data_IF_815458250898
#
_entry.id   IF_815458250898
#
_cell.length_a   1.000
_cell.length_b   1.000
_cell.length_c   1.000
_cell.angle_alpha   90.00
_cell.angle_beta   90.00
_cell.angle_gamma   90.00
#
_symmetry.space_group_name_H-M   'P 1'
#
loop_
_entity.id
_entity.type
_entity.pdbx_description
1 polymer ?
#
# COMPACT_ATOMS: atom_id res chain seq x y z
N UNK A 1 24.81 24.08 7.21
CA UNK A 1 25.31 23.68 5.77
C UNK A 1 24.58 23.14 4.77
N UNK A 2 23.40 23.92 4.43
CA UNK A 2 22.66 23.38 2.90
C UNK A 2 23.31 22.89 2.18
N UNK A 3 23.78 21.64 1.52
CA UNK A 3 24.58 21.56 0.04
C UNK A 3 23.17 21.96 -1.01
N UNK A 4 23.48 22.62 -1.61
CA UNK A 4 22.70 22.81 -2.73
C UNK A 4 22.63 21.71 -3.21
N UNK A 5 21.52 21.22 -3.67
CA UNK A 5 21.09 19.38 -4.60
C UNK A 5 21.04 20.60 -6.08
N UNK A 6 22.21 19.83 -6.47
CA UNK A 6 22.07 19.74 -7.86
C UNK A 6 21.06 18.92 -8.70
N UNK A 7 19.77 19.96 -8.81
CA UNK A 7 18.56 19.37 -9.53
C UNK A 7 19.13 18.47 -10.77
N UNK A 8 19.30 18.87 -11.68
CA UNK A 8 20.14 18.41 -12.74
C UNK A 8 20.84 17.08 -12.51
N UNK A 9 21.85 17.19 -11.62
CA UNK A 9 22.50 16.00 -11.86
C UNK A 9 21.99 14.93 -11.03
N UNK A 10 20.79 15.17 -10.30
CA UNK A 10 19.84 14.21 -9.32
C UNK A 10 19.13 14.05 -10.58
N UNK A 11 18.08 14.45 -11.01
CA UNK A 11 17.57 14.36 -12.66
C UNK A 11 17.84 13.10 -13.39
N UNK A 12 19.05 13.34 -13.77
CA UNK A 12 20.09 12.11 -14.64
C UNK A 12 20.37 10.88 -13.64
N UNK A 13 20.57 11.54 -12.62
CA UNK A 13 20.84 9.92 -11.67
C UNK A 13 19.38 9.48 -11.64
N UNK A 14 18.58 10.01 -11.27
CA UNK A 14 17.55 8.96 -11.23
C UNK A 14 16.63 8.94 -12.72
N UNK A 15 16.91 9.17 -13.04
CA UNK A 15 16.19 8.72 -15.04
C UNK A 15 16.72 7.64 -14.85
N UNK A 16 18.53 7.35 -14.62
CA UNK A 16 19.43 6.49 -15.22
C UNK A 16 18.66 5.31 -14.07
N UNK A 17 18.46 5.26 -12.91
CA UNK A 17 18.42 4.64 -11.67
C UNK A 17 16.77 4.00 -11.79
N UNK A 18 15.77 4.62 -12.37
CA UNK A 18 14.84 4.91 -12.75
C UNK A 18 14.40 3.32 -13.37
N UNK A 19 15.09 3.17 -14.30
CA UNK A 19 15.12 2.71 -16.11
C UNK A 19 13.98 1.15 -15.53
N UNK A 20 14.35 0.52 -14.74
CA UNK A 20 13.71 -1.02 -14.26
C UNK A 20 12.58 -0.78 -13.44
N UNK A 21 12.07 0.12 -13.44
CA UNK A 21 10.45 0.34 -13.35
C UNK A 21 9.79 -0.05 -14.67
N UNK A 22 10.14 0.58 -15.74
CA UNK A 22 9.87 0.10 -17.16
C UNK A 22 9.73 -1.32 -17.29
N UNK A 23 10.83 -2.04 -16.72
CA UNK A 23 11.10 -3.75 -17.10
C UNK A 23 10.16 -4.42 -16.42
N UNK A 24 9.62 -3.83 -14.53
CA UNK A 24 9.14 -4.22 -13.99
C UNK A 24 7.39 -3.75 -14.29
N UNK A 25 7.04 -2.89 -14.94
CA UNK A 25 5.52 -2.40 -15.33
C UNK A 25 5.42 -3.85 -16.37
N UNK A 26 5.93 -3.66 -17.31
CA UNK A 26 5.99 -4.53 -18.65
C UNK A 26 5.89 -6.06 -18.02
N UNK A 27 6.77 -6.44 -17.08
CA UNK A 27 6.35 -7.65 -16.58
C UNK A 27 5.06 -7.84 -15.60
N UNK A 28 4.60 -7.01 -15.12
CA UNK A 28 3.26 -6.48 -14.74
C UNK A 28 2.52 -7.11 -15.67
N UNK A 29 2.30 -6.24 -16.54
CA UNK A 29 1.48 -6.11 -17.39
C UNK A 29 1.44 -7.28 -18.98
N UNK A 30 2.66 -8.10 -18.64
CA UNK A 30 2.19 -9.38 -19.64
C UNK A 30 1.39 -10.80 -19.05
N UNK A 31 1.41 -10.28 -17.46
CA UNK A 31 -0.01 -11.13 -16.71
C UNK A 31 -0.78 -10.75 -16.42
N UNK A 32 -1.20 -9.27 -16.17
CA UNK A 32 -2.03 -8.62 -15.06
C UNK A 32 -2.89 -8.04 -16.49
N UNK A 33 -3.94 -7.94 -16.90
CA UNK A 33 -4.46 -7.35 -17.77
C UNK A 33 -5.38 -5.94 -17.34
N UNK A 34 -5.16 -4.94 -17.65
CA UNK A 34 -5.76 -3.78 -16.73
C UNK A 34 -4.86 -3.73 -15.52
N UNK A 35 -5.81 -3.20 -14.88
CA UNK A 35 -5.37 -2.68 -13.26
C UNK A 35 -4.32 -1.50 -12.97
N UNK A 36 -3.83 -1.06 -13.96
CA UNK A 36 -2.69 0.26 -14.08
C UNK A 36 -2.59 0.92 -12.74
N UNK A 37 -3.49 1.22 -12.33
CA UNK A 37 -3.94 2.15 -11.03
C UNK A 37 -3.13 0.66 -9.67
N UNK A 38 -3.50 -0.33 -10.04
CA UNK A 38 -2.94 -1.46 -9.09
C UNK A 38 -1.39 -1.94 -8.95
N UNK A 39 -1.09 -1.91 -10.17
CA UNK A 39 0.20 -2.12 -10.38
C UNK A 39 1.05 -0.62 -10.23
N UNK A 40 0.77 0.54 -10.19
CA UNK A 40 1.81 1.42 -9.89
C UNK A 40 1.74 1.58 -8.25
N UNK A 41 0.14 1.43 -7.71
CA UNK A 41 0.31 1.87 -6.94
C UNK A 41 1.36 0.45 -5.55
N UNK A 42 1.41 -0.91 -5.94
CA UNK A 42 1.81 -1.56 -5.59
C UNK A 42 3.48 -1.13 -5.53
N UNK A 43 3.87 -0.65 -7.04
CA UNK A 43 5.39 -0.42 -6.86
C UNK A 43 5.71 1.15 -6.18
N UNK A 44 4.65 1.72 -5.48
CA UNK A 44 4.75 2.93 -4.83
C UNK A 44 4.91 2.52 -3.70
N UNK A 45 3.93 1.37 -2.56
CA UNK A 45 4.03 1.06 -1.80
C UNK A 45 5.24 0.29 -1.58
N UNK A 46 6.16 -0.48 -2.42
CA UNK A 46 7.34 -1.12 -2.79
C UNK A 46 8.82 0.08 -2.27
N UNK A 47 8.52 0.76 -3.27
CA UNK A 47 9.24 1.91 -3.26
C UNK A 47 9.45 2.97 -2.12
N UNK A 48 8.23 3.30 -1.32
CA UNK A 48 8.38 3.44 -0.19
C UNK A 48 8.34 3.16 1.14
N UNK A 49 8.98 1.49 1.52
CA UNK A 49 8.57 0.62 2.47
C UNK A 49 6.78 0.68 3.32
N UNK A 50 6.38 1.26 2.19
CA UNK A 50 4.63 1.17 2.73
C UNK A 50 3.76 0.18 2.49
N UNK A 51 2.78 -0.58 3.17
CA UNK A 51 1.88 -1.56 3.78
C UNK A 51 0.34 -0.90 2.42
N UNK A 52 -0.17 -1.97 1.89
CA UNK A 52 -1.01 -1.70 0.88
C UNK A 52 -2.60 -2.31 1.73
N UNK A 53 -3.62 -1.60 1.54
CA UNK A 53 -4.68 -2.25 1.83
C UNK A 53 -5.85 -2.39 0.30
N UNK A 54 -5.91 -3.53 -0.29
CA UNK A 54 -6.72 -3.07 -1.30
C UNK A 54 -8.00 -3.57 -1.11
N UNK A 55 -9.05 -2.78 -1.62
CA UNK A 55 -10.79 -2.85 -1.26
C UNK A 55 -11.45 -3.10 -2.85
N UNK A 56 -11.90 -4.16 -2.81
CA UNK A 56 -12.27 -4.68 -4.28
C UNK A 56 -12.78 -6.50 -4.27
N UNK A 57 -14.10 -6.55 -5.13
CA UNK A 57 -14.05 -8.07 -5.07
C UNK A 57 -13.52 -8.81 -5.72
N UNK A 58 -14.07 -10.35 -4.97
CA UNK A 58 -13.62 -11.37 -5.29
C UNK A 58 -13.44 -11.57 -6.68
N UNK A 59 -12.19 -11.89 -7.45
CA UNK A 59 -11.55 -12.51 -8.68
C UNK A 59 -11.10 -11.72 -10.21
N UNK A 60 -10.49 -9.99 -9.02
CA UNK A 60 -9.86 -9.04 -9.97
C UNK A 60 -8.35 -9.01 -9.82
N UNK A 61 -8.08 -10.25 -9.95
CA UNK A 61 -6.34 -10.86 -9.93
C UNK A 61 -5.03 -10.37 -8.28
N UNK A 62 -6.16 -10.18 -7.52
CA UNK A 62 -5.13 -9.48 -6.48
C UNK A 62 -3.92 -10.32 -5.85
N UNK A 63 -4.09 -11.55 -6.10
CA UNK A 63 -3.03 -12.77 -5.72
C UNK A 63 -2.09 -12.62 -6.63
N UNK A 64 -2.66 -12.66 -7.92
CA UNK A 64 -1.69 -13.10 -9.29
C UNK A 64 -0.97 -11.78 -9.57
N UNK A 65 -1.67 -10.29 -9.32
CA UNK A 65 -0.41 -9.17 -9.06
C UNK A 65 0.52 -9.52 -8.05
N UNK A 66 0.26 -9.41 -6.74
CA UNK A 66 1.55 -9.26 -5.47
C UNK A 66 2.96 -10.84 -5.86
N UNK A 67 1.76 -11.91 -6.45
CA UNK A 67 2.67 -12.90 -6.90
C UNK A 67 3.43 -12.75 -7.83
N UNK A 68 3.15 -12.21 -8.71
CA UNK A 68 3.84 -11.57 -10.38
C UNK A 68 4.97 -10.85 -9.54
N UNK A 69 4.89 -9.79 -9.05
CA UNK A 69 5.49 -8.52 -8.27
C UNK A 69 6.37 -9.33 -7.73
N UNK A 70 6.47 -10.38 -6.89
CA UNK A 70 7.41 -11.14 -5.98
C UNK A 70 8.40 -12.07 -7.45
N UNK A 71 7.59 -12.58 -7.84
CA UNK A 71 8.36 -13.43 -9.07
C UNK A 71 9.55 -12.78 -9.87
N UNK A 72 8.97 -11.44 -10.11
CA UNK A 72 9.93 -10.30 -11.07
C UNK A 72 10.74 -9.15 -9.77
N UNK A 73 11.12 -9.86 -8.83
CA UNK A 73 11.89 -9.54 -7.75
C UNK A 73 12.83 -10.36 -7.13
N UNK A 74 12.48 -12.02 -7.58
CA UNK A 74 13.01 -12.90 -6.72
C UNK A 74 12.42 -12.93 -5.46
N UNK A 75 11.19 -12.47 -4.58
CA UNK A 75 11.54 -12.53 -3.64
C UNK A 75 10.63 -13.65 -3.12
N UNK A 76 10.32 -13.82 -1.71
CA UNK A 76 9.45 -14.31 -1.35
C UNK A 76 8.34 -14.28 -1.07
N UNK A 77 7.67 -15.59 -1.60
CA UNK A 77 5.96 -14.99 -1.22
C UNK A 77 5.18 -15.69 -0.03
N UNK A 78 4.61 -15.05 0.03
CA UNK A 78 3.18 -15.80 1.12
C UNK A 78 1.72 -15.70 1.11
N UNK A 79 1.02 -16.11 0.85
CA UNK A 79 -0.06 -15.85 1.14
C UNK A 79 -1.21 -16.60 2.13
N UNK A 80 -1.40 -15.74 2.61
CA UNK A 80 -2.41 -16.24 4.59
C UNK A 80 -4.35 -15.80 4.25
N UNK A 81 -4.81 -16.49 4.45
CA UNK A 81 -5.96 -16.65 4.00
C UNK A 81 -6.80 -16.21 5.50
N UNK A 82 -7.54 -15.43 5.95
CA UNK A 82 -8.08 -15.09 7.05
C UNK A 82 -9.32 -15.48 7.32
N UNK A 83 -9.83 -16.34 7.81
CA UNK A 83 -11.01 -16.68 8.19
C UNK A 83 -11.37 -16.73 10.33
N UNK A 84 -12.35 -16.56 10.41
CA UNK A 84 -12.54 -16.70 12.26
C UNK A 84 -12.42 -17.46 12.72
N UNK A 85 -11.87 -18.95 12.60
CA UNK A 85 -10.87 -19.87 13.35
C UNK A 85 -9.26 -19.47 13.36
N UNK A 86 -8.87 -18.24 12.74
CA UNK A 86 -7.06 -18.07 12.36
C UNK A 86 -6.87 -17.60 14.36
N UNK A 87 -5.69 -18.37 14.68
CA UNK A 87 -4.97 -17.64 15.79
C UNK A 87 -3.54 -16.85 15.14
N UNK A 88 -3.27 -15.93 16.06
CA UNK A 88 -2.24 -15.59 15.73
C UNK A 88 -1.26 -16.10 15.62
N UNK A 89 -0.80 -17.44 16.44
CA UNK A 89 -0.02 -18.46 16.27
C UNK A 89 0.05 -19.16 14.75
N UNK A 90 -0.85 -19.11 14.13
CA UNK A 90 -1.10 -19.37 12.89
C UNK A 90 -0.31 -18.21 11.30
N UNK A 91 0.10 -17.47 11.88
CA UNK A 91 0.43 -15.91 11.52
C UNK A 91 1.87 -15.68 11.47
N UNK A 92 2.25 -15.84 12.96
CA UNK A 92 3.62 -15.11 13.66
C UNK A 92 4.27 -16.40 13.73
N UNK A 93 3.74 -17.56 13.85
CA UNK A 93 4.60 -19.07 14.18
C UNK A 93 4.47 -19.30 15.54
N UNK A 94 4.87 -20.48 16.42
CA UNK A 94 4.74 -20.99 17.34
C UNK A 94 6.50 -20.94 17.91
N UNK A 95 5.88 -21.66 19.33
CA UNK A 95 7.23 -22.66 19.99
C UNK A 95 6.23 -24.19 20.21
N UNK A 96 7.48 -25.21 19.62
CA UNK A 96 6.73 -26.30 19.42
C UNK A 96 7.65 -27.43 20.81
N UNK A 97 6.98 -27.98 21.34
CA UNK A 97 8.09 -28.84 22.63
C UNK A 97 8.14 -30.24 21.70
N UNK A 98 9.44 -30.31 21.47
CA UNK A 98 10.20 -31.58 21.21
C UNK A 98 9.99 -32.90 22.12
N UNK A 99 9.19 -33.18 22.30
CA UNK A 99 9.50 -34.79 23.27
C UNK A 99 10.61 -35.88 23.09
N UNK A 100 11.07 -35.85 21.46
CA UNK A 100 12.30 -36.73 21.26
C UNK A 100 13.38 -36.24 21.54
N UNK A 101 13.59 -34.56 21.62
CA UNK A 101 14.79 -33.82 21.79
C UNK A 101 14.80 -33.49 23.12
N UNK A 102 13.78 -33.12 24.29
CA UNK A 102 12.77 -32.73 25.26
C UNK A 102 13.81 -31.06 25.29
N UNK A 103 13.37 -30.45 23.99
CA UNK A 103 13.45 -29.36 23.64
C UNK A 103 12.67 -28.34 22.96
N UNK A 104 12.65 -27.11 23.33
CA UNK A 104 11.46 -25.97 22.76
C UNK A 104 12.37 -25.83 21.18
N UNK A 105 11.48 -25.79 20.21
CA UNK A 105 12.45 -25.72 18.85
C UNK A 105 10.99 -24.58 18.12
N UNK A 106 11.40 -23.68 17.53
CA UNK A 106 10.28 -22.40 16.57
C UNK A 106 10.35 -22.59 15.37
N UNK A 107 8.50 -22.57 15.13
CA UNK A 107 8.11 -22.78 13.60
C UNK A 107 7.66 -21.63 13.92
N UNK A 108 8.85 -20.93 12.58
CA UNK A 108 8.04 -19.42 11.92
C UNK A 108 6.37 -19.31 11.34
N UNK A 109 5.76 -18.89 11.23
CA UNK A 109 4.81 -18.57 10.28
C UNK A 109 5.00 -18.13 9.30
N UNK A 110 3.43 -18.08 8.58
CA UNK A 110 3.91 -17.57 6.81
C UNK A 110 4.16 -16.25 6.79
N UNK A 111 3.86 -15.36 7.75
CA UNK A 111 4.70 -13.82 7.47
C UNK A 111 6.28 -13.64 7.42
N UNK A 112 7.37 -14.89 7.60
CA UNK A 112 8.16 -15.19 7.58
C UNK A 112 8.23 -14.80 6.13
N UNK A 113 7.66 -13.78 5.02
CA UNK A 113 8.30 -13.66 3.66
C UNK A 113 8.35 -12.50 3.56
N UNK A 114 9.05 -11.72 2.22
CA UNK A 114 9.63 -10.35 1.63
C UNK A 114 7.63 -9.76 1.03
N UNK A 115 6.73 -10.78 0.65
CA UNK A 115 5.93 -10.04 0.02
C UNK A 115 4.67 -11.37 0.59
N UNK A 116 3.90 -10.66 1.59
CA UNK A 116 2.38 -11.11 2.51
C UNK A 116 1.14 -10.81 1.73
N UNK A 117 0.66 -11.32 1.02
CA UNK A 117 -0.74 -11.51 0.98
C UNK A 117 -1.99 -11.32 2.27
N UNK A 118 -2.52 -11.18 2.92
CA UNK A 118 -3.71 -10.98 3.72
C UNK A 118 -4.83 -11.26 3.11
N UNK A 119 -5.38 -11.93 2.84
CA UNK A 119 -6.48 -12.32 2.13
C UNK A 119 -7.77 -12.25 3.00
N UNK A 120 -8.48 -11.83 2.63
CA UNK A 120 -9.95 -11.50 3.62
C UNK A 120 -9.48 -10.80 5.01
N UNK A 121 -8.65 -9.92 5.51
CA UNK A 121 -8.72 -9.46 6.52
C UNK A 121 -9.60 -9.36 7.81
N UNK A 122 -10.63 -8.62 6.96
CA UNK A 122 -11.50 -8.28 7.97
C UNK A 122 -12.61 -9.85 8.40
N UNK A 123 -12.20 -10.91 8.08
CA UNK A 123 -12.86 -12.16 8.42
C UNK A 123 -12.47 -13.04 9.58
N UNK A 124 -10.92 -12.50 10.11
CA UNK A 124 -10.31 -13.03 11.27
C UNK A 124 -10.54 -11.84 12.34
N UNK A 125 -10.78 -12.43 13.74
CA UNK A 125 -11.21 -11.67 14.64
C UNK A 125 -9.54 -10.45 15.38
N UNK A 126 -10.57 -10.14 15.79
CA UNK A 126 -9.44 -8.61 16.01
C UNK A 126 -7.82 -8.93 16.59
N UNK A 127 -7.82 -10.30 17.24
CA UNK A 127 -6.40 -10.63 17.80
C UNK A 127 -5.54 -10.52 16.40
N UNK A 128 -5.88 -11.06 15.67
CA UNK A 128 -5.26 -11.88 14.82
C UNK A 128 -5.55 -10.98 13.53
N UNK A 129 -5.60 -9.53 13.48
CA UNK A 129 -5.44 -8.69 12.79
C UNK A 129 -4.66 -7.43 13.30
N UNK A 130 -4.39 -7.42 14.86
CA UNK A 130 -3.40 -7.16 15.61
C UNK A 130 -1.99 -7.40 15.47
N UNK A 131 -2.03 -8.69 15.60
CA UNK A 131 -1.02 -9.22 15.62
C UNK A 131 -0.29 -8.70 14.15
N UNK A 132 -0.95 -8.93 12.73
CA UNK A 132 -0.42 -8.96 11.39
C UNK A 132 -0.21 -7.20 11.92
N UNK A 133 -0.79 -6.50 12.37
CA UNK A 133 -0.42 -5.04 11.94
C UNK A 133 0.58 -4.52 12.51
N UNK A 134 0.96 -4.80 13.97
CA UNK A 134 1.77 -4.92 14.99
C UNK A 134 3.06 -5.83 14.32
N UNK A 135 3.28 -6.83 13.29
CA UNK A 135 4.09 -7.05 12.58
C UNK A 135 4.48 -6.27 11.81
N UNK A 136 3.97 -5.62 11.09
CA UNK A 136 4.00 -4.83 10.12
C UNK A 136 4.61 -3.32 10.49
N UNK A 137 4.11 -2.66 11.64
CA UNK A 137 4.84 -1.62 12.06
C UNK A 137 6.20 -2.14 12.72
N UNK A 138 6.62 -2.84 13.79
CA UNK A 138 7.62 -3.30 14.17
C UNK A 138 8.96 -3.81 13.26
N UNK A 139 8.29 -4.87 12.16
CA UNK A 139 9.37 -5.12 11.20
C UNK A 139 10.02 -6.21 12.23
N UNK A 140 9.48 -7.14 13.50
CA UNK A 140 9.55 -7.83 14.01
C UNK A 140 8.99 -8.75 14.82
N UNK A 141 8.77 -9.66 14.74
CA UNK A 141 8.33 -10.66 15.82
C UNK A 141 8.81 -11.33 16.83
N UNK A 142 8.34 -11.34 18.10
CA UNK A 142 8.69 -11.97 18.92
C UNK A 142 7.88 -13.40 19.36
N UNK A 143 8.70 -14.79 19.37
CA UNK A 143 7.79 -16.51 19.62
C UNK A 143 8.55 -16.64 20.77
N UNK A 144 8.15 -16.85 21.89
CA UNK A 144 7.93 -17.04 23.50
C UNK A 144 9.64 -16.25 23.90
N UNK A 145 11.00 -16.52 23.84
CA UNK A 145 11.71 -15.14 24.39
C UNK A 145 12.80 -14.83 23.34
N UNK A 146 12.50 -15.17 22.54
CA UNK A 146 13.04 -14.98 20.93
C UNK A 146 12.53 -13.53 20.15
N UNK A 147 13.30 -13.02 19.52
CA UNK A 147 12.81 -12.07 18.57
C UNK A 147 13.04 -12.21 17.10
N UNK A 148 12.79 -11.93 16.16
CA UNK A 148 13.00 -12.36 15.06
C UNK A 148 12.76 -10.94 13.97
N UNK A 149 13.73 -10.09 13.47
CA UNK A 149 13.58 -9.56 12.41
C UNK A 149 12.85 -9.94 11.04
N UNK A 150 11.84 -9.35 10.71
CA UNK A 150 10.86 -9.92 9.31
C UNK A 150 12.23 -9.62 8.34
N UNK A 151 11.68 -10.22 7.06
CA UNK A 151 12.59 -9.78 5.57
C UNK A 151 12.95 -8.44 5.47
N UNK A 152 13.79 -8.44 4.64
CA UNK A 152 13.58 -6.66 4.15
C UNK A 152 13.82 -6.90 2.69
N UNK A 153 13.01 -6.44 1.68
CA UNK A 153 11.94 -5.70 1.28
C UNK A 153 10.43 -6.46 2.15
N UNK A 154 9.83 -6.04 3.08
CA UNK A 154 8.79 -6.22 3.63
C UNK A 154 7.54 -5.77 3.44
N UNK A 155 6.94 -6.28 2.32
CA UNK A 155 5.51 -5.79 1.70
C UNK A 155 3.87 -6.43 2.22
N UNK A 156 3.52 -5.98 2.67
CA UNK A 156 1.80 -6.66 2.81
C UNK A 156 1.04 -6.03 2.34
N UNK A 157 0.49 -6.58 1.60
CA UNK A 157 -1.07 -6.59 0.75
C UNK A 157 -2.09 -6.89 1.49
N UNK A 158 -2.89 -6.26 2.21
CA UNK A 158 -4.02 -6.64 2.81
C UNK A 158 -5.27 -6.58 1.97
N UNK A 159 -5.94 -7.69 1.93
CA UNK A 159 -7.15 -7.16 0.86
C UNK A 159 -8.70 -7.38 1.91
N UNK A 160 -9.87 -6.59 1.27
CA UNK A 160 -11.08 -6.65 2.20
C UNK A 160 -12.09 -6.55 0.92
N UNK A 161 -13.02 -7.17 0.72
CA UNK A 161 -14.29 -7.48 0.53
C UNK A 161 -15.68 -6.34 0.74
N UNK A 162 -15.92 -5.48 0.07
CA UNK A 162 -16.37 -4.51 0.53
C UNK A 162 -18.30 -5.24 0.00
N UNK A 163 -18.67 -6.32 -0.02
CA UNK A 163 -19.83 -6.85 -0.52
C UNK A 163 -20.02 -7.55 1.12
N UNK A 164 -19.27 -8.55 1.36
CA UNK A 164 -19.46 -9.47 2.41
C UNK A 164 -19.38 -8.69 3.92
N UNK A 165 -20.47 -8.48 4.29
CA UNK A 165 -20.62 -7.78 5.71
C UNK A 165 -20.93 -8.84 6.96
N UNK A 166 -21.61 -10.34 6.21
CA UNK A 166 -21.51 -11.47 7.36
C UNK A 166 -20.19 -12.07 8.23
N UNK A 167 -20.53 -12.30 9.15
CA UNK A 167 -19.13 -12.75 9.60
C UNK A 167 -16.97 -12.17 9.38
N UNK A 168 -17.74 -10.85 9.65
CA UNK A 168 -16.75 -9.64 9.04
C UNK A 168 -16.49 -9.10 10.52
N UNK A 169 -15.30 -8.84 10.80
CA UNK A 169 -14.88 -8.22 11.77
C UNK A 169 -13.94 -6.42 11.38
N UNK A 170 -14.80 -5.60 11.29
CA UNK A 170 -13.96 -4.10 10.47
C UNK A 170 -13.08 -4.01 11.28
N UNK A 171 -12.10 -3.55 10.23
CA UNK A 171 -10.48 -2.90 11.04
C UNK A 171 -10.78 -1.92 11.40
N UNK A 172 -10.44 -1.51 12.83
CA UNK A 172 -10.39 -0.09 13.45
C UNK A 172 -9.94 0.59 12.66
N UNK A 173 -10.36 2.27 12.44
CA UNK A 173 -9.74 3.23 12.03
C UNK A 173 -8.05 3.38 12.64
N UNK A 174 -7.85 3.42 13.73
CA UNK A 174 -6.51 3.61 14.07
C UNK A 174 -5.59 2.39 13.50
N UNK A 175 -6.16 1.46 13.19
CA UNK A 175 -5.60 0.21 12.28
C UNK A 175 -5.36 0.22 11.09
N UNK A 176 -6.62 0.88 10.55
CA UNK A 176 -6.40 1.23 8.54
C UNK A 176 -5.40 2.06 8.76
N UNK A 177 -5.15 3.21 9.28
CA UNK A 177 -4.33 4.20 9.49
C UNK A 177 -2.55 3.77 9.52
N UNK A 178 -2.23 2.60 9.63
CA UNK A 178 -1.17 2.03 9.40
C UNK A 178 -0.99 1.46 7.98
N UNK A 179 -1.96 1.45 7.45
CA UNK A 179 -1.43 1.28 5.79
C UNK A 179 -0.80 2.35 5.01
N UNK A 180 0.03 2.09 4.27
CA UNK A 180 0.35 3.48 3.78
C UNK A 180 -0.55 3.79 2.89
N UNK A 181 -1.07 3.26 1.64
CA UNK A 181 -2.49 3.32 0.48
C UNK A 181 -4.02 2.37 0.68
N UNK A 182 -4.48 3.50 0.56
CA UNK A 182 -5.93 2.04 0.47
C UNK A 182 -6.20 1.88 -1.21
N UNK A 183 -6.28 1.23 -1.92
CA UNK A 183 -6.40 1.22 -3.02
C UNK A 183 -7.76 0.85 -3.54
N UNK A 184 -8.44 1.13 -4.00
CA UNK A 184 -10.11 0.32 -4.67
C UNK A 184 -9.82 0.09 -6.07
N UNK A 185 -10.17 -1.43 -6.25
CA UNK A 185 -10.20 -1.53 -7.61
C UNK A 185 -11.83 -2.07 -8.26
N UNK A 186 -11.80 -1.57 -9.24
CA UNK A 186 -13.26 -1.97 -9.95
C UNK A 186 -12.87 -3.25 -10.73
N UNK A 187 -13.74 -3.66 -11.65
CA UNK A 187 -13.84 -4.36 -12.74
C UNK A 187 -13.54 -4.12 -13.89
N UNK A 188 -12.52 -4.92 -14.50
CA UNK A 188 -11.91 -4.70 -15.59
C UNK A 188 -12.99 -4.19 -16.62
N UNK A 189 -12.46 -3.54 -17.58
CA UNK A 189 -13.88 -2.78 -18.77
C UNK A 189 -13.49 -4.17 -19.74
N UNK A 190 -14.58 -3.98 -20.76
CA UNK A 190 -15.11 -5.12 -21.89
C UNK A 190 -13.91 -5.45 -22.76
N UNK A 191 -13.07 -4.58 -23.14
CA UNK A 191 -11.98 -5.43 -23.79
C UNK A 191 -10.71 -5.49 -23.02
N UNK A 192 -10.32 -5.54 -22.19
CA UNK A 192 -9.92 -6.09 -20.84
C UNK A 192 -10.38 -7.38 -20.72
N UNK A 193 -11.78 -7.43 -20.16
CA UNK A 193 -12.39 -8.86 -19.93
C UNK A 193 -11.81 -9.67 -21.43
N UNK A 194 -12.14 -9.30 -22.44
CA UNK A 194 -11.78 -9.95 -23.54
C UNK A 194 -10.31 -10.48 -23.62
N UNK A 195 -9.50 -9.55 -23.43
CA UNK A 195 -8.35 -10.15 -23.41
C UNK A 195 -7.41 -11.08 -22.26
N UNK A 196 -8.49 -11.05 -20.98
CA UNK A 196 -8.47 -11.71 -20.08
C UNK A 196 -9.00 -13.48 -20.50
N UNK A 197 -9.97 -13.30 -21.48
CA UNK A 197 -11.17 -14.10 -21.53
C UNK A 197 -9.34 -15.16 -22.84
N UNK A 198 -8.94 -14.52 -23.63
CA UNK A 198 -7.40 -14.69 -24.86
C UNK A 198 -6.32 -15.13 -23.59
N UNK A 199 -6.43 -15.05 -22.72
CA UNK A 199 -5.26 -14.94 -22.18
C UNK A 199 -4.95 -16.44 -21.06
N UNK A 200 -6.58 -16.54 -20.59
CA UNK A 200 -6.77 -17.82 -19.79
C UNK A 200 -7.16 -19.48 -20.48
N UNK A 201 -7.72 -19.26 -21.70
CA UNK A 201 -7.97 -20.31 -23.04
C UNK A 201 -6.94 -21.00 -23.32
N UNK A 202 -5.27 -19.84 -23.51
CA UNK A 202 -4.52 -20.67 -23.83
C UNK A 202 -3.75 -21.29 -22.98
N UNK A 203 -3.50 -22.66 -23.46
CA UNK A 203 -2.95 -23.31 -22.53
C UNK A 203 -1.64 -22.88 -21.55
N UNK A 204 -0.94 -22.21 -22.14
CA UNK A 204 0.86 -21.43 -21.82
C UNK A 204 0.24 -20.28 -20.98
N UNK A 205 0.38 -20.99 -19.42
CA UNK A 205 0.98 -19.73 -18.33
C UNK A 205 2.34 -19.36 -18.47
N UNK A 206 2.01 -17.71 -19.21
CA UNK A 206 3.22 -17.14 -19.13
C UNK A 206 3.68 -16.85 -17.85
N UNK A 207 5.17 -17.64 -17.82
CA UNK A 207 5.97 -17.11 -16.76
C UNK A 207 6.59 -16.17 -16.99
N UNK A 208 7.14 -15.30 -15.80
CA UNK A 208 7.78 -14.14 -15.88
C UNK A 208 8.83 -14.77 -15.17
N UNK A 209 10.13 -14.07 -15.62
CA UNK A 209 11.35 -14.06 -15.18
C UNK A 209 11.99 -12.97 -14.33
N UNK A 210 12.40 -13.54 -13.29
CA UNK A 210 13.08 -12.27 -12.39
C UNK A 210 14.04 -11.46 -13.24
N UNK A 211 13.98 -10.03 -12.46
CA UNK A 211 14.50 -8.50 -13.30
C UNK A 211 15.47 -8.50 -12.13
N UNK A 212 14.93 -8.56 -10.90
CA UNK A 212 15.46 -7.58 -9.94
C UNK A 212 15.63 -8.91 -8.68
N UNK A 213 16.79 -8.23 -8.08
CA UNK A 213 16.98 -8.71 -6.34
C UNK A 213 16.16 -8.12 -5.23
N UNK A 214 16.43 -8.64 -4.11
CA UNK A 214 15.77 -7.60 -3.17
C UNK A 214 16.41 -6.67 -2.95
N UNK A 215 17.87 -6.75 -2.96
CA UNK A 215 18.70 -5.48 -2.81
C UNK A 215 19.12 -4.77 -4.01
N UNK A 216 18.80 -5.12 -4.97
CA UNK A 216 17.97 -3.60 -5.83
C UNK A 216 17.43 -3.05 -5.63
N UNK A 217 16.03 -2.95 -4.82
CA UNK A 217 14.75 -2.58 -4.35
C UNK A 217 15.30 -1.82 -3.38
N UNK A 218 16.35 -2.40 -2.04
CA UNK A 218 17.05 -1.38 -0.99
C UNK A 218 17.57 -0.06 -1.81
N UNK A 219 18.44 -0.69 -2.87
CA UNK A 219 19.20 0.25 -3.37
C UNK A 219 18.30 1.96 -4.10
N UNK A 220 17.06 1.13 -4.92
CA UNK A 220 16.17 1.95 -4.82
C UNK A 220 15.28 2.71 -3.97
N UNK A 221 15.21 2.07 -3.04
CA UNK A 221 14.68 3.11 -1.59
C UNK A 221 15.49 4.25 -1.44
N UNK A 222 16.72 3.86 -1.20
CA UNK A 222 17.61 4.82 -0.79
C UNK A 222 17.48 5.82 -2.06
N UNK A 223 17.61 6.03 -3.30
CA UNK A 223 17.32 7.33 -4.34
C UNK A 223 16.26 7.69 -4.48
N UNK A 224 15.21 7.06 -3.66
CA UNK A 224 13.56 7.31 -3.54
C UNK A 224 13.66 8.78 -2.39
N UNK A 225 14.20 8.20 -1.65
CA UNK A 225 14.51 9.07 -0.11
C UNK A 225 15.13 10.75 -0.95
N UNK A 226 16.27 10.67 -1.55
CA UNK A 226 16.61 11.69 -2.35
C UNK A 226 16.38 12.29 -3.31
N UNK A 227 14.77 12.06 -3.63
CA UNK A 227 13.86 12.59 -4.53
C UNK A 227 13.75 13.82 -3.66
N UNK A 228 13.45 15.43 -4.28
CA UNK A 228 13.55 16.52 -4.05
C UNK A 228 11.79 16.69 -3.83
N UNK A 229 12.16 17.15 -2.33
CA UNK A 229 10.86 18.12 -1.73
C UNK A 229 10.92 19.70 -1.66
N UNK A 230 10.16 20.76 -2.63
CA UNK A 230 10.04 21.84 -1.97
C UNK A 230 9.66 22.20 -1.02
N UNK A 231 10.19 23.45 -0.29
CA UNK A 231 9.07 23.60 1.52
C UNK A 231 7.58 23.79 0.87
N UNK A 232 7.10 24.53 -0.09
CA UNK A 232 6.11 24.93 -0.83
C UNK A 232 5.01 23.68 -1.05
N UNK A 233 6.24 22.49 -1.33
CA UNK A 233 5.17 21.32 -1.84
C UNK A 233 4.84 20.45 -0.30
N UNK A 234 5.87 20.44 0.40
CA UNK A 234 5.70 20.13 2.09
C UNK A 234 4.69 20.92 2.56
N UNK A 235 4.37 22.46 2.68
CA UNK A 235 3.23 23.12 2.89
C UNK A 235 1.95 22.81 2.19
N UNK A 236 1.78 22.42 0.66
CA UNK A 236 0.75 22.13 0.37
C UNK A 236 0.50 20.64 0.88
N UNK A 237 1.26 19.85 0.94
CA UNK A 237 0.78 18.85 1.66
C UNK A 237 -0.01 18.98 3.21
N UNK A 238 1.03 19.56 3.35
CA UNK A 238 -0.01 20.15 4.99
C UNK A 238 -1.32 21.09 5.07
N UNK A 239 -1.69 21.51 4.28
CA UNK A 239 -2.67 22.94 3.88
C UNK A 239 -3.78 21.15 3.36
N UNK A 240 -3.64 20.54 2.30
CA UNK A 240 -4.36 19.44 2.54
C UNK A 240 -4.96 18.90 3.51
N UNK A 241 -3.98 18.07 4.16
CA UNK A 241 -4.35 17.38 5.50
C UNK A 241 -5.00 18.25 6.45
N UNK A 242 -4.60 19.45 6.94
CA UNK A 242 -5.14 20.21 7.84
C UNK A 242 -6.65 20.75 7.25
N UNK A 243 -6.95 21.08 5.96
CA UNK A 243 -8.31 21.08 5.40
C UNK A 243 -9.29 20.37 5.22
N UNK A 244 -9.28 18.84 5.99
CA UNK A 244 -9.57 17.87 6.15
C UNK A 244 -10.13 17.45 7.55
N UNK A 245 -9.16 18.13 8.52
CA UNK A 245 -9.27 18.57 10.19
C UNK A 245 -10.23 20.00 10.21
N UNK A 246 -9.69 20.77 9.45
CA UNK A 246 -10.82 22.55 9.57
C UNK A 246 -11.12 22.84 8.21
N UNK A 247 -11.75 22.39 7.82
CA UNK A 247 -12.22 22.54 6.71
C UNK A 247 -12.79 24.28 6.32
N UNK A 248 -13.25 24.99 7.52
CA UNK A 248 -13.83 25.99 7.76
C UNK A 248 -12.28 27.37 7.25
N UNK A 249 -11.09 26.70 7.65
CA UNK A 249 -10.22 27.39 7.53
C UNK A 249 -10.05 27.51 6.02
N UNK A 250 -10.37 27.23 5.31
CA UNK A 250 -9.71 26.76 3.58
C UNK A 250 -11.25 27.24 3.18
N UNK A 251 -12.23 27.90 3.44
CA UNK A 251 -13.50 28.34 2.50
C UNK A 251 -14.16 26.63 2.39
N UNK A 252 -14.26 25.86 3.45
CA UNK A 252 -15.04 24.50 3.08
C UNK A 252 -15.92 24.16 3.78
N UNK A 253 -16.88 25.05 4.48
CA UNK A 253 -17.45 25.27 5.54
C UNK A 253 -18.85 24.34 5.65
N UNK A 254 -19.24 23.90 4.22
CA UNK A 254 -20.13 22.91 3.94
C UNK A 254 -19.69 21.78 4.48
N UNK A 255 -18.32 21.43 4.80
CA UNK A 255 -17.52 19.51 4.64
C UNK A 255 -17.55 19.93 6.26
N UNK A 256 -17.88 20.53 7.18
CA UNK A 256 -17.76 20.41 8.79
C UNK A 256 -18.89 19.71 9.00
N UNK A 257 -19.91 19.64 9.20
CA UNK A 257 -20.88 18.45 9.42
C UNK A 257 -20.60 16.70 8.30
N UNK A 258 -20.15 17.46 7.90
CA UNK A 258 -19.84 15.98 7.15
C UNK A 258 -18.67 14.58 7.51
N UNK A 259 -17.47 15.74 7.95
CA UNK A 259 -16.40 14.75 8.68
C UNK A 259 -16.54 14.56 9.53
N UNK A 260 -16.47 13.47 10.52
CA UNK A 260 -16.25 12.87 11.90
C UNK A 260 -14.69 13.47 11.98
N UNK A 261 -13.93 13.31 11.74
CA UNK A 261 -12.10 13.38 11.88
C UNK A 261 -11.64 13.45 10.38
N UNK A 262 -10.80 14.02 10.61
CA UNK A 262 -9.84 14.24 9.55
C UNK A 262 -8.43 13.29 9.67
N UNK A 263 -7.67 13.45 9.19
CA UNK A 263 -6.47 12.85 8.36
C UNK A 263 -5.46 12.92 9.57
N UNK A 264 -4.54 12.14 10.18
CA UNK A 264 -3.40 12.17 11.20
C UNK A 264 -2.19 12.75 10.51
N UNK A 265 -1.16 12.85 11.28
CA UNK A 265 0.06 13.22 10.86
C UNK A 265 0.64 12.27 10.28
N UNK A 266 0.22 11.08 10.24
CA UNK A 266 0.56 9.43 9.50
C UNK A 266 0.08 9.88 7.95
N UNK A 267 -1.12 10.91 7.73
CA UNK A 267 -1.23 11.13 6.35
C UNK A 267 -0.47 12.28 5.48
N UNK A 268 -0.02 13.40 6.65
CA UNK A 268 1.03 14.28 5.86
C UNK A 268 2.58 13.66 5.38
N UNK A 269 2.78 12.86 6.14
CA UNK A 269 4.33 12.08 5.66
C UNK A 269 3.89 11.12 4.98
N UNK A 270 2.88 9.69 4.94
CA UNK A 270 2.35 9.41 3.89
C UNK A 270 2.33 9.57 2.75
N UNK A 271 1.82 11.20 2.49
CA UNK A 271 1.14 11.74 0.96
C UNK A 271 3.09 12.32 0.49
N UNK A 272 3.69 12.69 1.57
CA UNK A 272 5.27 13.08 1.07
C UNK A 272 6.13 11.90 0.39
N UNK A 273 5.87 10.52 1.11
CA UNK A 273 6.59 9.56 0.55
C UNK A 273 6.09 9.11 -0.47
N UNK A 274 4.71 9.02 -0.45
CA UNK A 274 4.21 8.14 -1.69
C UNK A 274 4.32 8.97 -3.04
N UNK A 275 4.31 10.92 -3.01
CA UNK A 275 4.34 11.44 -3.95
C UNK A 275 5.86 11.37 -4.06
N UNK A 276 6.94 11.28 -3.27
CA UNK A 276 8.46 10.67 -3.82
C UNK A 276 8.24 9.70 -4.81
N UNK A 277 7.88 8.76 -4.28
CA UNK A 277 7.51 6.97 -5.23
C UNK A 277 7.20 7.17 -6.32
N UNK A 278 6.35 8.42 -6.54
CA UNK A 278 4.98 8.36 -7.36
C UNK A 278 6.21 9.14 -8.58
N UNK A 279 7.03 9.99 -8.18
CA UNK A 279 7.85 11.11 -8.86
C UNK A 279 8.86 10.20 -9.46
N UNK A 280 9.76 9.20 -8.55
CA UNK A 280 10.55 8.76 -9.17
C UNK A 280 10.05 7.13 -10.40
N UNK A 281 9.33 6.41 -10.07
CA UNK A 281 7.89 6.07 -11.11
C UNK A 281 8.34 6.30 -12.76
N UNK A 282 7.88 8.34 -12.10
CA UNK A 282 8.00 8.87 -13.79
C UNK A 282 9.56 9.76 -14.06
N UNK A 283 10.38 9.28 -13.00
CA UNK A 283 11.54 9.22 -14.00
C UNK A 283 12.27 10.59 -13.52
N UNK A 284 11.70 11.30 -12.67
CA UNK A 284 11.49 13.13 -11.80
C UNK A 284 12.60 12.89 -10.64
N UNK A 285 13.37 13.70 -10.17
CA UNK A 285 14.14 13.73 -9.43
C UNK A 285 13.36 14.90 -8.27
N UNK A 286 12.26 15.44 -8.40
CA UNK A 286 11.51 16.23 -7.56
C UNK A 286 10.13 16.25 -7.52
N UNK A 287 9.01 16.54 -6.65
CA UNK A 287 7.99 16.43 -6.43
C UNK A 287 7.35 17.51 -7.04
N UNK A 288 5.96 17.01 -7.76
CA UNK A 288 4.99 17.99 -8.21
C UNK A 288 3.93 18.30 -7.53
N UNK A 289 2.96 19.71 -7.18
CA UNK A 289 1.60 19.26 -7.20
C UNK A 289 0.78 18.18 -7.72
N UNK A 290 1.33 17.76 -8.87
CA UNK A 290 0.36 16.48 -9.41
C UNK A 290 0.89 15.12 -8.62
N UNK A 291 1.74 15.19 -8.55
CA UNK A 291 2.19 13.82 -8.05
C UNK A 291 1.28 13.75 -6.45
N UNK A 292 1.93 14.52 -5.43
CA UNK A 292 1.09 15.05 -4.92
C UNK A 292 -0.86 14.29 -4.51
N UNK A 293 -1.07 14.77 -6.07
CA UNK A 293 -3.07 14.96 -6.16
C UNK A 293 -3.19 13.48 -6.73
N UNK A 294 -1.88 13.00 -7.59
CA UNK A 294 -2.58 11.79 -8.25
C UNK A 294 -2.31 10.78 -6.91
N UNK A 295 -1.35 10.48 -5.74
CA UNK A 295 -1.42 9.57 -4.80
C UNK A 295 -2.07 9.64 -3.59
N UNK A 296 -3.01 10.96 -3.63
CA UNK A 296 -4.06 11.36 -2.66
C UNK A 296 -5.15 11.15 -1.75
N UNK A 297 -5.99 10.24 -3.26
CA UNK A 297 -7.04 9.38 -2.79
C UNK A 297 -6.71 8.20 -1.97
N UNK A 298 -6.04 7.65 -2.64
CA UNK A 298 -5.01 6.23 -1.83
C UNK A 298 -4.63 6.41 -0.46
N UNK A 299 -4.13 7.69 0.18
CA UNK A 299 -3.26 8.04 1.10
C UNK A 299 -4.65 8.45 2.11
N UNK A 300 -5.44 9.00 1.46
CA UNK A 300 -6.55 9.38 2.57
C UNK A 300 -7.98 9.32 2.20
N UNK A 301 -8.36 8.17 2.04
CA UNK A 301 -9.50 7.82 1.71
C UNK A 301 -10.19 6.89 3.22
N UNK A 302 -8.94 6.39 3.54
CA UNK A 302 -9.14 5.47 4.92
C UNK A 302 -8.95 6.31 6.22
N UNK A 303 -8.33 7.83 6.26
CA UNK A 303 -7.86 8.76 7.46
C UNK A 303 -9.14 9.87 7.87
N UNK A 304 -10.01 9.61 6.76
CA UNK A 304 -10.97 10.43 6.90
C UNK A 304 -12.48 10.09 6.91
N UNK A 305 -12.60 9.89 8.53
CA UNK A 305 -13.98 9.64 8.76
C UNK A 305 -15.63 10.37 8.67
N UNK A 306 -16.55 9.49 7.89
CA UNK A 306 -17.55 10.32 8.00
C UNK A 306 -18.36 10.19 8.72
N UNK A 307 -19.32 11.51 8.82
CA UNK A 307 -20.35 11.36 9.87
C UNK A 307 -21.76 10.56 9.37
N UNK A 308 -22.62 10.04 9.80
CA UNK A 308 -23.82 9.39 9.65
C UNK A 308 -24.68 10.78 8.85
N UNK A 309 -24.77 11.83 9.00
CA UNK A 309 -25.21 13.20 8.18
C UNK A 309 -24.44 12.78 6.47
N UNK A 310 -23.50 12.80 6.84
CA UNK A 310 -23.13 12.57 5.30
C UNK A 310 -22.97 11.23 4.71
N UNK A 311 -23.33 10.10 5.23
CA UNK A 311 -23.63 8.56 5.16
C UNK A 311 -25.29 8.89 4.18
N UNK A 312 -25.53 9.36 4.82
CA UNK A 312 -27.23 9.49 4.73
C UNK A 312 -27.59 10.63 3.46
N UNK A 313 -26.56 11.32 3.18
CA UNK A 313 -26.43 11.84 1.84
C UNK A 313 -25.48 11.66 0.90
N UNK A 314 -25.40 10.24 1.18
CA UNK A 314 -24.12 9.42 -0.13
C UNK A 314 -23.15 9.75 -0.43
N UNK A 315 -22.53 11.19 0.73
CA UNK A 315 -21.08 11.77 0.42
C UNK A 315 -20.53 10.47 0.77
N UNK A 316 -19.69 10.51 -0.15
CA UNK A 316 -18.31 9.27 0.02
C UNK A 316 -16.81 10.53 0.62
N UNK A 317 -16.05 9.59 1.19
CA UNK A 317 -14.92 10.33 1.16
C UNK A 317 -14.23 10.67 -0.05
N UNK A 318 -13.94 10.27 -0.99
CA UNK A 318 -13.79 10.78 -2.34
C UNK A 318 -14.11 12.03 -2.45
N UNK A 319 -15.43 12.25 -2.45
CA UNK A 319 -16.04 13.57 -2.89
C UNK A 319 -15.31 14.66 -1.77
N UNK A 320 -15.06 14.16 -0.39
CA UNK A 320 -14.17 15.47 0.44
C UNK A 320 -13.24 15.56 0.26
N UNK A 321 -12.23 14.32 -0.38
CA UNK A 321 -10.88 14.42 -0.68
C UNK A 321 -10.90 15.48 -2.21
N UNK A 322 -11.96 15.19 -3.16
CA UNK A 322 -12.48 16.36 -4.14
C UNK A 322 -11.97 17.73 -3.84
N UNK A 323 -12.93 18.03 -2.77
CA UNK A 323 -13.65 19.40 -2.25
C UNK A 323 -12.53 19.84 -2.19
N UNK A 324 -11.70 19.39 -1.22
CA UNK A 324 -9.77 20.07 -0.43
C UNK A 324 -9.34 20.32 -1.69
N UNK A 325 -9.13 19.32 -2.72
CA UNK A 325 -7.80 19.53 -3.43
C UNK A 325 -8.23 21.20 -4.61
N UNK A 326 -9.94 20.82 -4.70
CA UNK A 326 -10.28 22.36 -5.42
C UNK A 326 -9.78 23.55 -4.66
N UNK A 327 -9.65 23.56 -3.65
CA UNK A 327 -10.37 24.49 -2.43
C UNK A 327 -8.46 25.26 -1.85
N UNK A 328 -7.75 24.08 -1.11
CA UNK A 328 -6.29 23.88 -1.33
C UNK A 328 -5.36 25.05 -2.92
N UNK A 329 -4.86 26.05 -2.50
CA UNK A 329 -4.09 26.84 -3.02
C UNK A 329 -3.03 26.03 -3.85
N UNK A 330 -2.61 25.56 -5.38
CA UNK A 330 -1.62 25.00 -5.59
C UNK A 330 -0.61 25.87 -5.77
N UNK A 331 0.61 25.35 -5.30
CA UNK A 331 2.05 26.41 -5.19
C UNK A 331 2.87 27.06 -6.83
#
# INVERSE_FOLDING_TARGET
>A
MQTTVDIRELQERIERESSFVDALTMGMNQVIVGQKHLVESLLIGLLSDGHILLEGVPGLAKTLAIKTLSDLIKANFSRIQFTPDLLPADVLGTQIYSQKKEEFSIKRGPIFANFVLADEINRAPAKVQSALLEAMQERQITIGDQTFALDDPFLVLATQNPIEQEGTYPLPEAQTDRFMLKVVIGYPNKDEEQQIIRQNIQSEKKQVLPILSTEDIKKARKIVEEVYIDEKIEKYIVDIVFATRQPEAYGLEQLKPMIQFGGSPRASINLALAARAYAFIHRRGYVTPEDVRAVCYDVLRHRIGLTYEAEANNVTTEDIITEVLNAVQVP
#
